data_IF_035865870579
#
_entry.id   IF_035865870579
#
_cell.length_a   1.000
_cell.length_b   1.000
_cell.length_c   1.000
_cell.angle_alpha   90.00
_cell.angle_beta   90.00
_cell.angle_gamma   90.00
#
_symmetry.space_group_name_H-M   'P 1'
#
loop_
_entity.id
_entity.type
_entity.pdbx_description
1 polymer ?
#
# COMPACT_ATOMS: atom_id res chain seq x y z
N UNK A 1 -19.09 13.14 6.18
CA UNK A 1 -18.63 13.73 4.35
C UNK A 1 -19.58 13.22 3.46
N UNK A 2 -20.44 13.41 2.96
CA UNK A 2 -20.91 12.48 1.40
C UNK A 2 -19.92 11.97 0.62
N UNK A 3 -20.76 10.60 -0.22
CA UNK A 3 -19.78 9.76 -0.89
C UNK A 3 -19.91 10.32 -2.50
N UNK A 4 -18.22 9.97 -2.88
CA UNK A 4 -18.44 10.39 -4.16
C UNK A 4 -19.61 9.60 -4.76
N UNK A 5 -20.02 10.42 -6.20
CA UNK A 5 -21.59 10.11 -6.24
C UNK A 5 -21.27 8.71 -7.85
N UNK A 6 -20.24 8.82 -8.07
CA UNK A 6 -19.44 7.60 -9.19
C UNK A 6 -18.50 6.73 -8.65
N UNK A 7 -18.39 6.48 -7.15
CA UNK A 7 -17.67 5.05 -6.45
C UNK A 7 -18.81 4.27 -6.17
N UNK A 8 -17.74 3.11 -6.18
CA UNK A 8 -18.73 1.73 -5.91
C UNK A 8 -18.90 1.77 -4.01
N UNK A 9 -19.81 0.34 -3.95
CA UNK A 9 -19.50 0.55 -2.58
C UNK A 9 -18.51 -0.22 -1.82
N UNK A 10 -17.69 -0.27 -0.47
CA UNK A 10 -16.94 -1.26 0.14
C UNK A 10 -17.05 -2.78 -0.35
N UNK A 11 -18.33 -3.01 -0.29
CA UNK A 11 -19.10 -4.25 -0.72
C UNK A 11 -18.90 -4.43 -2.34
N UNK A 12 -19.26 -4.13 -3.28
CA UNK A 12 -18.70 -4.23 -4.62
C UNK A 12 -17.05 -3.98 -4.87
N UNK A 13 -16.55 -3.49 -3.66
CA UNK A 13 -15.22 -3.07 -4.12
C UNK A 13 -13.84 -4.71 -3.60
N UNK A 14 -14.83 -4.97 -2.69
CA UNK A 14 -14.02 -6.37 -2.26
C UNK A 14 -14.60 -7.38 -2.80
N UNK A 15 -15.78 -7.50 -3.41
CA UNK A 15 -15.95 -8.73 -3.63
C UNK A 15 -15.71 -8.66 -5.27
N UNK A 16 -15.47 -7.54 -5.84
CA UNK A 16 -14.78 -7.84 -7.38
C UNK A 16 -13.28 -8.07 -7.49
N UNK A 17 -13.30 -9.12 -8.32
CA UNK A 17 -12.13 -9.88 -8.95
C UNK A 17 -11.27 -8.57 -9.93
N UNK A 18 -10.74 -7.82 -9.63
CA UNK A 18 -9.94 -6.86 -10.62
C UNK A 18 -8.60 -6.59 -10.29
N UNK A 19 -7.76 -5.97 -10.72
CA UNK A 19 -6.10 -5.54 -11.29
C UNK A 19 -6.41 -4.45 -10.02
N UNK A 20 -5.33 -4.19 -8.63
CA UNK A 20 -4.99 -3.26 -8.35
C UNK A 20 -3.90 -2.63 -8.77
N UNK A 21 -3.60 -1.61 -8.13
CA UNK A 21 -2.67 -1.05 -8.34
C UNK A 21 -1.52 -2.09 -7.79
N UNK A 22 -1.25 -2.38 -6.63
CA UNK A 22 -0.50 -3.13 -5.25
C UNK A 22 -0.17 -4.54 -6.07
N UNK A 23 -1.41 -5.31 -7.00
CA UNK A 23 -0.91 -6.42 -7.66
C UNK A 23 0.02 -6.70 -8.85
N UNK A 24 -0.28 -4.85 -9.77
CA UNK A 24 0.48 -4.67 -10.41
C UNK A 24 2.12 -4.23 -10.42
N UNK A 25 2.01 -3.50 -9.24
CA UNK A 25 3.24 -3.41 -9.38
C UNK A 25 4.01 -4.59 -8.45
N UNK A 26 3.56 -5.31 -7.50
CA UNK A 26 4.17 -6.58 -7.28
C UNK A 26 4.72 -7.35 -8.46
N UNK A 27 3.86 -7.41 -9.69
CA UNK A 27 4.21 -8.13 -10.85
C UNK A 27 5.48 -7.46 -11.48
N UNK A 28 5.75 -6.31 -11.83
CA UNK A 28 6.93 -5.32 -12.27
C UNK A 28 7.86 -5.54 -11.36
N UNK A 29 7.83 -5.55 -10.12
CA UNK A 29 9.05 -5.83 -9.16
C UNK A 29 9.41 -6.86 -8.78
N UNK A 30 8.41 -8.12 -8.96
CA UNK A 30 9.09 -9.80 -7.93
C UNK A 30 8.60 -10.16 -9.18
N UNK A 31 8.14 -10.05 -10.63
CA UNK A 31 7.70 -11.22 -11.65
C UNK A 31 6.60 -12.10 -11.44
N UNK A 32 5.81 -13.14 -12.31
CA UNK A 32 4.88 -13.26 -12.27
C UNK A 32 4.51 -13.80 -11.00
N UNK A 33 5.34 -14.73 -10.34
CA UNK A 33 5.25 -15.64 -9.16
C UNK A 33 4.59 -14.62 -7.88
N UNK A 34 4.64 -13.06 -8.05
CA UNK A 34 3.94 -12.02 -7.49
C UNK A 34 2.54 -12.29 -7.56
N UNK A 35 2.09 -13.07 -8.66
CA UNK A 35 0.60 -12.74 -8.73
C UNK A 35 -0.08 -13.73 -7.95
N UNK A 36 0.49 -14.78 -7.48
CA UNK A 36 -0.22 -16.10 -6.69
C UNK A 36 0.55 -15.99 -5.23
N UNK A 37 1.63 -15.53 -5.05
CA UNK A 37 2.28 -15.10 -3.70
C UNK A 37 1.21 -14.26 -3.07
N UNK A 38 0.48 -14.28 -1.95
CA UNK A 38 0.25 -13.56 -0.97
C UNK A 38 1.31 -13.13 0.22
N UNK A 39 1.87 -12.32 0.38
CA UNK A 39 2.14 -11.39 1.67
C UNK A 39 1.18 -10.82 2.70
N UNK A 40 1.27 -11.03 3.31
CA UNK A 40 0.73 -10.64 4.68
C UNK A 40 1.12 -9.67 5.56
N UNK A 41 1.09 -8.62 5.37
CA UNK A 41 1.94 -7.73 5.84
C UNK A 41 0.83 -6.63 7.02
N UNK A 42 -0.14 -7.01 7.63
CA UNK A 42 -1.17 -6.55 7.92
C UNK A 42 -0.75 -6.30 9.09
N UNK A 43 -0.12 -7.01 9.96
CA UNK A 43 0.49 -6.93 11.41
C UNK A 43 1.64 -6.22 11.74
N UNK A 44 2.08 -5.79 10.15
CA UNK A 44 3.69 -4.85 10.47
C UNK A 44 3.06 -3.53 11.08
N UNK A 45 4.06 -2.95 11.91
CA UNK A 45 3.49 -1.62 12.89
C UNK A 45 4.22 -0.30 11.63
N UNK A 46 4.70 -0.53 10.97
CA UNK A 46 4.68 0.42 10.01
C UNK A 46 3.48 0.84 8.68
N UNK A 47 2.40 -0.36 8.78
CA UNK A 47 1.17 -0.34 7.89
C UNK A 47 0.31 -0.48 8.87
N UNK A 48 0.51 -0.66 9.76
CA UNK A 48 -0.65 -0.04 10.96
C UNK A 48 -0.26 1.39 11.60
N UNK A 49 0.81 2.03 11.15
CA UNK A 49 1.37 3.42 11.35
C UNK A 49 0.49 4.48 10.49
N UNK A 50 0.58 3.83 9.13
CA UNK A 50 0.00 4.17 8.00
C UNK A 50 -1.23 4.44 7.91
N UNK A 51 -2.16 3.39 8.19
CA UNK A 51 -3.71 3.18 8.17
C UNK A 51 -3.87 4.13 9.36
N UNK A 52 -3.17 4.30 10.67
CA UNK A 52 -3.41 5.07 11.76
C UNK A 52 -3.59 6.30 11.48
N UNK A 53 -2.62 7.13 10.42
CA UNK A 53 -2.58 8.44 9.64
C UNK A 53 -3.61 8.90 9.02
N UNK A 54 -4.05 7.58 7.57
CA UNK A 54 -4.88 7.60 6.95
C UNK A 54 -6.28 7.65 7.55
N UNK A 55 -6.50 7.13 8.61
CA UNK A 55 -7.97 6.79 9.62
C UNK A 55 -7.77 8.34 9.72
N UNK A 56 -6.96 8.70 10.74
CA UNK A 56 -7.20 10.53 11.44
C UNK A 56 -7.33 11.03 10.35
N UNK A 57 -6.87 11.39 9.49
CA UNK A 57 -6.85 12.23 8.57
C UNK A 57 -8.21 12.29 7.97
N UNK A 58 -8.28 11.11 7.58
CA UNK A 58 -9.37 10.93 6.43
C UNK A 58 -10.94 10.10 6.86
N UNK A 59 -10.60 9.39 7.44
CA UNK A 59 -11.76 8.30 8.10
C UNK A 59 -11.81 8.45 9.73
N UNK A 60 -11.83 9.23 10.50
CA UNK A 60 -11.91 9.59 11.77
C UNK A 60 -12.58 8.60 12.61
N UNK A 61 -14.50 8.65 11.69
CA UNK A 61 -15.30 7.32 12.38
C UNK A 61 -14.22 6.24 12.64
N UNK A 62 -13.22 5.75 12.31
CA UNK A 62 -12.56 4.42 12.40
C UNK A 62 -11.76 4.25 13.52
N UNK A 63 -11.68 5.54 14.03
CA UNK A 63 -10.59 5.35 15.35
C UNK A 63 -10.99 4.82 16.37
N UNK A 64 -12.26 4.17 16.45
CA UNK A 64 -12.66 3.24 17.53
C UNK A 64 -12.20 1.96 17.33
N UNK A 65 -11.01 1.84 16.66
CA UNK A 65 -10.56 0.69 16.21
C UNK A 65 -8.98 0.11 16.73
N UNK A 66 -8.85 1.43 16.75
CA UNK A 66 -7.58 1.38 17.92
C UNK A 66 -7.53 1.75 19.12
N UNK A 67 -6.66 1.04 20.22
CA UNK A 67 -6.48 1.09 21.73
C UNK A 67 -5.17 1.31 21.55
N UNK A 68 -4.64 2.16 22.39
CA UNK A 68 -3.29 2.92 23.09
C UNK A 68 -3.45 1.75 24.10
N UNK A 69 -2.19 0.70 23.55
CA UNK A 69 -1.44 0.05 24.67
C UNK A 69 -0.84 0.52 25.85
N UNK A 70 -1.97 0.33 26.75
CA UNK A 70 -1.67 0.42 28.57
C UNK A 70 -0.93 -1.03 29.03
N UNK A 71 -0.38 -1.81 28.47
CA UNK A 71 0.06 -2.88 29.30
C UNK A 71 1.52 -2.45 30.42
N UNK A 72 0.85 -2.82 31.40
CA UNK A 72 2.27 -2.18 32.52
C UNK A 72 3.12 -3.31 32.68
N UNK A 73 3.26 -4.22 31.97
CA UNK A 73 4.38 -5.42 32.73
C UNK A 73 5.55 -5.11 31.57
N UNK A 74 6.41 -6.41 31.31
CA UNK A 74 7.43 -6.05 30.80
C UNK A 74 6.78 -6.53 29.00
N UNK A 75 7.79 -6.15 28.53
CA UNK A 75 7.33 -5.87 26.95
C UNK A 75 8.45 -7.31 26.19
N UNK A 76 7.60 -7.96 25.44
CA UNK A 76 8.66 -8.98 24.67
C UNK A 76 9.23 -8.62 23.60
N UNK A 77 10.83 -9.14 23.91
CA UNK A 77 11.49 -8.33 22.15
C UNK A 77 10.59 -8.79 21.08
N UNK A 78 11.19 -7.97 19.96
CA UNK A 78 10.82 -8.35 18.88
C UNK A 78 10.55 -9.92 18.06
N UNK A 79 11.29 -10.26 18.36
CA UNK A 79 11.43 -11.98 18.10
C UNK A 79 10.37 -12.41 19.21
N UNK A 80 10.95 -12.47 20.45
CA UNK A 80 9.33 -13.33 21.02
C UNK A 80 8.05 -12.49 20.88
N UNK A 81 7.77 -11.62 20.40
CA UNK A 81 6.24 -10.61 20.26
C UNK A 81 5.87 -11.39 18.94
N UNK A 82 7.02 -11.90 17.82
CA UNK A 82 6.03 -12.34 16.63
C UNK A 82 5.81 -13.88 16.86
N UNK A 83 6.29 -14.30 17.82
CA UNK A 83 5.97 -15.44 18.30
C UNK A 83 4.51 -15.68 19.20
N UNK A 84 4.65 -14.63 19.93
CA UNK A 84 3.64 -14.48 20.61
C UNK A 84 1.85 -14.36 19.95
N UNK A 85 2.40 -13.13 18.90
CA UNK A 85 1.25 -13.10 18.11
C UNK A 85 0.75 -14.60 16.62
N UNK A 86 1.39 -15.24 16.81
CA UNK A 86 1.15 -16.24 16.20
C UNK A 86 0.49 -17.19 17.06
N UNK A 87 0.52 -17.09 18.58
CA UNK A 87 -0.05 -18.24 19.03
C UNK A 87 -1.23 -17.51 19.39
N UNK A 88 -1.11 -15.86 19.41
CA UNK A 88 -2.83 -15.30 19.50
C UNK A 88 -3.51 -15.87 18.29
N UNK A 89 -2.90 -15.53 16.92
CA UNK A 89 -3.34 -16.52 15.51
C UNK A 89 -4.46 -17.60 15.86
N UNK A 90 -3.43 -18.68 15.92
CA UNK A 90 -3.81 -20.04 16.69
C UNK A 90 -4.64 -19.94 17.74
N UNK A 91 -4.60 -19.37 18.67
CA UNK A 91 -6.41 -19.54 19.86
C UNK A 91 -7.57 -19.14 19.13
N UNK A 92 -7.13 -17.72 18.35
CA UNK A 92 -8.30 -16.72 17.84
C UNK A 92 -8.85 -17.47 16.44
N UNK A 93 -7.94 -18.05 16.00
CA UNK A 93 -8.79 -19.25 15.02
C UNK A 93 -8.78 -20.72 15.18
N UNK A 94 -8.54 -21.43 15.86
CA UNK A 94 -9.22 -22.73 16.61
C UNK A 94 -9.84 -22.57 17.64
N UNK A 95 -9.77 -21.87 18.69
CA UNK A 95 -10.62 -22.28 19.90
C UNK A 95 -9.60 -23.28 20.74
N UNK A 96 -8.29 -23.58 20.33
CA UNK A 96 -8.20 -23.89 21.11
C UNK A 96 -7.06 -23.71 22.42
N UNK A 97 -6.90 -24.18 23.32
CA UNK A 97 -6.08 -23.60 24.26
C UNK A 97 -4.31 -23.65 23.66
N UNK A 98 -3.67 -22.90 24.29
CA UNK A 98 -2.11 -22.89 23.77
C UNK A 98 -1.57 -23.86 24.45
N UNK A 99 -0.79 -25.20 24.15
CA UNK A 99 -0.44 -26.53 24.61
C UNK A 99 1.70 -25.99 24.62
N UNK A 100 2.14 -26.68 25.19
CA UNK A 100 3.67 -26.52 25.14
C UNK A 100 3.88 -27.11 23.32
N UNK A 101 3.56 -28.41 23.11
CA UNK A 101 3.15 -28.77 21.45
C UNK A 101 3.08 -27.39 20.62
N UNK A 102 1.69 -27.16 20.54
CA UNK A 102 1.80 -25.96 20.28
C UNK A 102 2.58 -24.98 19.67
N UNK A 103 3.02 -24.38 21.28
CA UNK A 103 4.18 -23.18 21.10
C UNK A 103 5.91 -24.36 20.47
N UNK A 104 5.83 -24.99 20.49
CA UNK A 104 7.15 -25.07 19.94
C UNK A 104 7.05 -25.53 18.36
N UNK A 105 5.88 -26.31 17.54
CA UNK A 105 5.51 -25.52 16.33
C UNK A 105 5.53 -24.58 15.83
N UNK A 106 4.79 -23.29 16.16
CA UNK A 106 5.20 -21.81 16.41
C UNK A 106 6.30 -21.78 16.14
N UNK A 107 6.72 -21.83 17.13
CA UNK A 107 8.72 -21.42 17.17
C UNK A 107 9.48 -22.19 16.48
N UNK A 108 8.75 -23.04 15.55
CA UNK A 108 9.59 -23.73 14.58
C UNK A 108 9.50 -23.62 13.01
N UNK A 109 7.85 -22.90 12.88
CA UNK A 109 7.71 -22.16 11.36
C UNK A 109 8.27 -21.02 11.92
N UNK A 110 8.37 -19.95 13.21
CA UNK A 110 8.81 -18.87 12.68
C UNK A 110 10.63 -18.66 13.31
N UNK A 111 11.38 -20.16 12.90
CA UNK A 111 12.99 -20.41 12.64
C UNK A 111 13.26 -19.87 14.59
N UNK A 112 12.30 -19.07 15.39
CA UNK A 112 12.94 -18.76 16.56
C UNK A 112 13.62 -19.51 17.15
N UNK A 113 14.64 -19.16 17.31
CA UNK A 113 16.13 -19.06 18.31
C UNK A 113 16.69 -20.78 18.08
N UNK A 114 16.72 -21.17 16.69
CA UNK A 114 17.06 -22.87 16.32
C UNK A 114 17.91 -23.32 17.26
N UNK A 115 19.02 -22.41 17.74
CA UNK A 115 19.77 -23.18 18.70
C UNK A 115 19.27 -23.99 20.63
N UNK A 116 18.46 -23.26 20.58
CA UNK A 116 17.87 -23.38 21.73
C UNK A 116 17.49 -24.29 22.29
N UNK A 117 17.02 -24.96 23.09
CA UNK A 117 16.75 -26.46 23.72
C UNK A 117 15.17 -26.13 23.37
N UNK A 118 14.09 -27.36 23.51
CA UNK A 118 12.58 -26.89 23.42
C UNK A 118 11.90 -25.91 24.32
N UNK A 119 12.80 -26.83 25.81
CA UNK A 119 12.27 -26.31 27.25
C UNK A 119 12.21 -24.71 27.55
N UNK A 120 13.58 -24.26 26.79
CA UNK A 120 14.03 -23.23 27.01
C UNK A 120 13.22 -22.31 25.79
N UNK A 121 12.44 -22.24 24.59
CA UNK A 121 11.65 -21.58 23.65
C UNK A 121 10.19 -21.51 24.83
N UNK A 122 9.50 -22.76 25.41
CA UNK A 122 8.80 -23.04 25.88
C UNK A 122 8.28 -21.55 27.20
N UNK A 123 9.27 -22.06 28.05
CA UNK A 123 9.48 -20.86 29.35
C UNK A 123 10.25 -19.56 28.83
N UNK A 124 10.59 -19.19 27.35
CA UNK A 124 10.74 -18.01 27.12
C UNK A 124 9.17 -17.68 26.37
N UNK A 125 8.68 -18.52 25.96
CA UNK A 125 7.05 -17.75 25.57
C UNK A 125 6.29 -17.60 26.88
N UNK A 126 6.20 -18.23 27.30
CA UNK A 126 5.38 -18.68 28.47
C UNK A 126 5.51 -17.64 29.67
N UNK A 127 7.30 -17.01 29.85
CA UNK A 127 7.18 -15.67 30.26
C UNK A 127 6.40 -14.36 30.11
N UNK A 128 6.01 -14.48 29.15
CA UNK A 128 5.18 -13.46 28.46
C UNK A 128 3.56 -13.72 28.26
N UNK A 129 3.01 -14.69 29.46
CA UNK A 129 1.86 -15.45 29.26
C UNK A 129 0.51 -14.25 29.95
N UNK A 130 1.00 -13.60 30.40
CA UNK A 130 -0.14 -11.95 30.91
C UNK A 130 0.03 -11.12 29.81
N UNK A 131 1.12 -10.68 28.66
CA UNK A 131 1.26 -10.53 27.72
C UNK A 131 0.11 -10.70 26.58
N UNK A 132 0.46 -11.70 26.32
CA UNK A 132 -0.88 -12.76 25.74
C UNK A 132 -2.08 -12.96 25.89
N UNK A 133 -2.29 -12.84 27.13
CA UNK A 133 -3.39 -12.78 27.54
C UNK A 133 -4.41 -11.15 27.36
N UNK A 134 -3.53 -10.07 27.81
CA UNK A 134 -3.73 -8.83 27.48
C UNK A 134 -4.29 -8.62 25.98
N UNK A 135 -3.62 -9.40 24.55
CA UNK A 135 -3.74 -8.65 23.39
C UNK A 135 -5.18 -9.89 23.18
N UNK A 136 -5.44 -11.02 24.02
CA UNK A 136 -6.19 -11.98 23.36
C UNK A 136 -7.79 -11.15 24.09
N UNK A 137 -7.48 -10.01 24.76
CA UNK A 137 -8.58 -9.22 26.12
C UNK A 137 -8.88 -8.06 24.87
N UNK A 138 -8.25 -7.90 24.11
CA UNK A 138 -8.02 -6.31 23.77
C UNK A 138 -8.13 -6.87 21.85
N UNK A 139 -8.37 -8.27 21.58
CA UNK A 139 -8.43 -8.58 20.30
C UNK A 139 -9.13 -8.01 19.06
N UNK A 140 -10.22 -7.08 19.31
CA UNK A 140 -11.25 -6.39 18.32
C UNK A 140 -10.45 -5.60 18.54
N UNK A 141 -9.55 -4.78 18.97
CA UNK A 141 -8.78 -3.39 18.47
C UNK A 141 -7.54 -3.64 17.93
N UNK A 142 -7.00 -2.68 16.92
CA UNK A 142 -5.63 -2.80 17.04
C UNK A 142 -5.00 -2.14 17.86
N UNK A 143 -3.99 -3.01 18.40
CA UNK A 143 -2.97 -1.71 19.86
C UNK A 143 -2.40 -0.79 19.05
N UNK A 144 -1.90 0.13 19.39
CA UNK A 144 -1.24 1.09 19.23
C UNK A 144 -0.37 1.54 20.48
N UNK A 145 1.23 2.22 20.20
CA UNK A 145 1.80 2.85 21.06
C UNK A 145 1.55 4.52 21.76
N UNK A 146 1.75 4.39 22.37
CA UNK A 146 1.39 5.94 22.95
C UNK A 146 1.95 7.03 21.58
N UNK A 147 3.06 6.56 21.41
CA UNK A 147 4.35 7.28 20.75
C UNK A 147 3.32 7.43 19.20
N UNK A 148 2.85 5.86 18.60
CA UNK A 148 2.11 6.08 17.37
C UNK A 148 1.08 7.30 17.21
N UNK A 149 0.61 7.23 18.18
CA UNK A 149 -0.82 8.11 18.28
C UNK A 149 -0.28 9.76 18.30
N UNK A 150 0.37 10.19 19.43
CA UNK A 150 0.80 11.64 19.16
C UNK A 150 1.92 11.55 18.26
N UNK A 151 2.80 11.09 17.51
CA UNK A 151 3.08 11.26 16.21
C UNK A 151 2.21 11.41 14.93
N UNK A 152 1.32 10.50 14.74
CA UNK A 152 0.06 10.51 13.74
C UNK A 152 -0.60 12.01 14.35
N UNK A 153 -1.21 12.36 15.39
CA UNK A 153 -1.58 13.69 15.82
C UNK A 153 -0.84 14.60 15.05
N UNK A 154 0.75 14.87 15.07
CA UNK A 154 1.64 15.99 14.57
C UNK A 154 1.43 15.88 13.07
N UNK A 155 1.20 14.43 12.63
CA UNK A 155 1.55 14.72 11.42
C UNK A 155 0.05 14.94 10.60
N UNK A 156 -1.17 14.40 11.15
CA UNK A 156 -2.27 15.23 10.72
C UNK A 156 -2.04 16.44 10.70
N UNK A 157 -1.91 16.99 11.79
CA UNK A 157 -2.15 18.42 11.73
C UNK A 157 -1.07 19.22 10.85
N UNK A 158 0.19 18.78 11.05
CA UNK A 158 0.93 19.21 10.32
C UNK A 158 0.05 19.51 8.73
N UNK A 159 0.14 18.36 7.93
CA UNK A 159 -0.59 17.98 6.65
C UNK A 159 -1.89 19.16 6.53
N UNK A 160 -2.37 19.55 7.41
CA UNK A 160 -3.60 20.02 7.49
C UNK A 160 -3.35 21.99 7.45
N UNK A 161 -2.73 22.04 8.19
CA UNK A 161 -2.12 23.33 8.40
C UNK A 161 -0.98 23.86 7.42
N UNK A 162 -0.04 22.91 6.69
CA UNK A 162 1.30 23.73 5.90
C UNK A 162 0.57 23.91 4.96
N UNK A 163 1.06 25.24 4.64
CA UNK A 163 0.15 26.04 2.87
C UNK A 163 0.34 24.55 1.94
N UNK A 164 1.55 24.50 1.58
CA UNK A 164 1.56 23.77 0.28
C UNK A 164 0.72 22.52 0.37
N UNK A 165 -0.12 22.10 1.20
CA UNK A 165 -0.78 21.10 1.30
C UNK A 165 -2.31 20.90 2.09
N UNK A 166 -2.68 22.37 2.74
CA UNK A 166 -3.53 22.95 3.62
C UNK A 166 -4.87 23.14 2.45
N UNK A 167 -4.92 23.44 1.22
CA UNK A 167 -5.49 24.17 0.48
C UNK A 167 -6.46 22.52 -0.39
N UNK A 168 -6.28 21.49 0.75
CA UNK A 168 -6.67 20.22 -0.51
C UNK A 168 -7.31 19.41 0.85
N UNK A 169 -7.49 20.47 1.98
CA UNK A 169 -8.12 19.98 3.37
C UNK A 169 -9.25 21.35 4.29
N UNK A 170 -8.80 22.44 3.50
CA UNK A 170 -9.24 23.54 4.00
C UNK A 170 -9.59 24.00 2.23
N UNK A 171 -11.73 23.72 2.45
CA UNK A 171 -12.33 24.02 1.09
C UNK A 171 -12.52 24.93 1.03
N UNK A 172 -12.56 25.73 -0.28
CA UNK A 172 -13.30 27.07 -0.58
C UNK A 172 -14.50 26.37 -1.27
N UNK A 173 -15.39 27.47 -0.80
CA UNK A 173 -16.73 27.48 -1.39
C UNK A 173 -16.59 27.03 -2.71
N UNK A 174 -17.70 26.42 -3.33
CA UNK A 174 -18.01 25.30 -4.69
C UNK A 174 -16.50 24.14 -4.72
N UNK A 175 -16.20 23.87 -3.90
CA UNK A 175 -15.39 22.86 -3.81
C UNK A 175 -15.60 21.58 -2.97
N UNK A 176 -15.69 20.74 -2.84
CA UNK A 176 -16.36 19.34 -2.67
C UNK A 176 -14.90 18.25 -2.53
N UNK A 177 -14.99 17.76 -1.22
CA UNK A 177 -13.78 16.59 -0.88
C UNK A 177 -14.26 15.18 -0.42
N UNK A 178 -13.71 14.33 -1.25
CA UNK A 178 -14.30 12.94 -0.86
C UNK A 178 -12.73 12.21 -0.25
N UNK A 179 -13.33 11.44 0.44
CA UNK A 179 -12.41 10.38 1.32
C UNK A 179 -12.19 8.54 0.77
N UNK A 180 -11.47 8.17 0.63
CA UNK A 180 -11.48 6.80 0.74
C UNK A 180 -12.27 6.92 -0.76
N UNK A 181 -11.88 6.89 -2.09
CA UNK A 181 -13.08 6.83 -3.02
C UNK A 181 -12.78 5.41 -3.49
N UNK A 182 -13.29 4.74 -3.59
CA UNK A 182 -13.19 2.73 -4.22
C UNK A 182 -13.80 3.23 -5.26
N UNK A 183 -12.86 3.33 -7.04
CA UNK A 183 -13.64 3.18 -7.86
C UNK A 183 -13.11 1.12 -8.54
N UNK A 184 -14.19 1.23 -9.60
CA UNK A 184 -13.94 0.19 -10.31
C UNK A 184 -14.31 0.37 -11.99
N UNK A 185 -13.53 0.02 -12.92
CA UNK A 185 -13.56 0.64 -14.10
C UNK A 185 -12.72 -0.49 -15.15
N UNK A 186 -13.03 -0.05 -16.52
CA UNK A 186 -12.37 -1.03 -17.11
C UNK A 186 -11.41 -0.24 -18.21
N UNK A 187 -10.02 -0.54 -17.83
CA UNK A 187 -8.66 -0.19 -17.88
C UNK A 187 -7.94 -0.95 -19.18
N UNK A 188 -7.80 -1.03 -20.96
CA UNK A 188 -7.14 -1.23 -21.45
C UNK A 188 -7.79 -2.85 -22.08
N UNK A 189 -8.88 -2.83 -21.28
CA UNK A 189 -9.38 -3.81 -21.67
C UNK A 189 -9.64 -5.28 -20.25
N UNK A 190 -9.01 -4.91 -19.05
CA UNK A 190 -9.19 -5.33 -18.23
C UNK A 190 -10.05 -4.60 -17.00
N UNK A 191 -10.43 -5.54 -16.13
CA UNK A 191 -11.37 -5.08 -15.08
C UNK A 191 -10.31 -4.58 -14.14
N UNK A 192 -10.14 -3.37 -13.33
CA UNK A 192 -9.11 -2.49 -13.07
C UNK A 192 -9.69 -1.94 -11.55
N UNK A 193 -9.42 -1.78 -10.20
CA UNK A 193 -9.58 -1.38 -9.23
C UNK A 193 -8.89 -0.17 -8.63
N UNK A 194 -9.32 0.64 -7.84
CA UNK A 194 -8.14 1.77 -6.95
C UNK A 194 -8.89 2.31 -6.58
N UNK A 195 -8.56 2.81 -5.04
CA UNK A 195 -8.66 3.21 -3.73
C UNK A 195 -8.00 4.47 -3.66
N UNK A 196 -8.83 5.70 -3.61
CA UNK A 196 -8.54 6.91 -3.94
C UNK A 196 -8.13 7.61 -2.12
N UNK A 197 -7.06 7.89 -1.93
CA UNK A 197 -7.36 8.68 -0.50
C UNK A 197 -8.21 9.71 -0.26
N UNK A 198 -8.08 10.69 -1.20
CA UNK A 198 -8.39 11.70 -1.06
C UNK A 198 -8.75 12.22 -2.53
N UNK A 199 -10.28 12.77 -3.01
CA UNK A 199 -10.18 13.65 -4.10
C UNK A 199 -11.22 14.89 -3.84
N UNK A 200 -10.51 15.82 -4.39
CA UNK A 200 -11.55 17.61 -4.26
C UNK A 200 -11.72 17.51 -5.66
N UNK A 201 -13.16 17.58 -5.48
CA UNK A 201 -13.72 18.37 -6.56
C UNK A 201 -14.08 19.83 -6.57
N UNK A 202 -13.76 20.44 -7.53
CA UNK A 202 -13.90 21.87 -8.24
C UNK A 202 -14.92 22.44 -8.87
N UNK A 203 -16.05 22.34 -8.10
CA UNK A 203 -17.42 22.67 -9.35
C UNK A 203 -16.65 24.19 -10.02
N UNK A 204 -15.93 24.88 -9.42
CA UNK A 204 -15.96 26.50 -9.83
C UNK A 204 -15.25 26.52 -10.83
N UNK A 205 -14.18 25.47 -11.09
CA UNK A 205 -13.14 25.45 -12.03
C UNK A 205 -13.14 24.26 -12.71
N UNK A 206 -14.45 23.52 -12.48
CA UNK A 206 -14.87 22.02 -13.28
C UNK A 206 -13.50 21.07 -12.92
N UNK A 207 -12.48 21.42 -12.08
CA UNK A 207 -11.44 20.48 -11.83
C UNK A 207 -11.52 19.04 -10.97
N UNK A 208 -10.90 18.24 -11.13
CA UNK A 208 -10.70 16.96 -9.97
C UNK A 208 -9.18 17.10 -9.30
N UNK A 209 -8.77 17.12 -8.57
CA UNK A 209 -7.58 16.76 -7.81
C UNK A 209 -6.86 15.41 -7.00
N UNK A 210 -6.68 14.66 -7.69
CA UNK A 210 -6.00 13.46 -6.75
C UNK A 210 -4.99 13.69 -6.00
N UNK A 211 -5.35 13.50 -4.59
CA UNK A 211 -4.45 13.44 -3.34
C UNK A 211 -4.21 12.01 -2.88
N UNK A 212 -2.87 11.14 -3.24
CA UNK A 212 -2.68 9.97 -2.42
C UNK A 212 -1.81 10.41 -1.33
N UNK A 213 -1.74 9.55 0.24
CA UNK A 213 -0.72 9.69 0.97
C UNK A 213 -0.07 8.61 1.19
N UNK A 214 0.87 9.05 1.82
CA UNK A 214 1.83 8.41 2.07
C UNK A 214 3.29 8.41 3.39
N UNK A 215 3.45 7.52 4.34
CA UNK A 215 4.05 7.73 5.18
C UNK A 215 5.50 6.58 5.29
N UNK A 216 6.70 6.75 6.07
CA UNK A 216 7.41 5.47 5.43
C UNK A 216 8.66 5.92 6.15
N UNK A 217 9.55 5.44 6.39
CA UNK A 217 10.70 5.52 7.45
C UNK A 217 11.81 6.38 6.94
N UNK A 218 11.80 6.70 4.97
CA UNK A 218 13.18 7.59 4.87
C UNK A 218 12.75 8.66 5.25
N UNK A 219 13.63 9.73 5.14
CA UNK A 219 13.71 11.27 5.26
C UNK A 219 12.78 11.65 3.45
N UNK A 220 12.34 12.67 3.87
CA UNK A 220 11.65 13.86 3.18
C UNK A 220 11.99 14.12 1.83
N UNK A 221 13.11 14.36 1.63
CA UNK A 221 14.04 14.51 -0.02
C UNK A 221 14.47 13.04 -0.45
N UNK A 222 14.18 11.28 0.33
CA UNK A 222 14.30 10.48 -0.27
C UNK A 222 13.24 9.70 -0.58
N UNK A 223 12.34 10.51 -0.65
CA UNK A 223 10.94 9.83 -0.71
C UNK A 223 10.74 9.69 -2.34
N UNK A 224 11.32 10.64 -3.13
CA UNK A 224 11.38 10.09 -4.76
C UNK A 224 12.42 8.82 -5.17
N UNK A 225 13.11 8.20 -4.23
CA UNK A 225 13.60 6.75 -4.60
C UNK A 225 12.08 5.80 -3.97
N UNK A 226 11.71 6.43 -2.98
CA UNK A 226 10.81 5.09 -2.78
C UNK A 226 9.59 5.25 -4.25
N UNK A 227 9.12 6.48 -4.69
CA UNK A 227 8.71 6.32 -5.90
C UNK A 227 8.73 5.52 -6.49
N UNK A 228 9.89 5.40 -6.84
CA UNK A 228 10.51 4.53 -8.31
C UNK A 228 10.25 3.18 -7.33
N UNK A 229 10.78 2.62 -6.57
CA UNK A 229 10.97 0.94 -5.97
C UNK A 229 10.27 0.92 -5.87
N UNK A 230 9.25 1.51 -5.41
CA UNK A 230 7.62 1.20 -5.14
C UNK A 230 6.49 1.06 -6.21
N UNK A 231 6.88 1.79 -7.07
CA UNK A 231 6.27 1.49 -8.29
C UNK A 231 5.06 2.88 -8.20
N UNK A 232 5.38 3.67 -7.99
CA UNK A 232 4.03 4.70 -7.25
C UNK A 232 3.08 5.54 -8.52
N UNK A 233 4.77 5.76 -9.72
CA UNK A 233 3.96 5.82 -11.17
C UNK A 233 3.25 4.68 -11.76
N UNK A 234 3.03 3.93 -11.28
CA UNK A 234 2.03 2.64 -11.77
C UNK A 234 0.35 3.40 -10.99
N UNK A 235 0.39 3.27 -10.07
CA UNK A 235 -0.61 3.86 -8.98
C UNK A 235 -0.67 4.98 -9.82
N UNK A 236 -0.08 6.56 -10.42
CA UNK A 236 -0.73 7.48 -10.77
C UNK A 236 -1.34 7.36 -11.89
N UNK A 237 -0.69 6.57 -12.58
CA UNK A 237 -1.12 6.19 -14.52
C UNK A 237 -2.73 5.58 -14.34
N UNK A 238 -2.50 4.51 -13.30
CA UNK A 238 -3.60 3.50 -13.33
C UNK A 238 -4.70 4.57 -12.92
N UNK A 239 -4.76 5.21 -11.62
CA UNK A 239 -5.70 6.04 -10.76
C UNK A 239 -5.88 7.53 -11.83
N UNK A 240 -5.42 8.03 -12.18
CA UNK A 240 -5.33 8.91 -13.33
C UNK A 240 -6.71 8.53 -14.34
N UNK A 241 -6.16 7.59 -15.11
CA UNK A 241 -7.02 7.24 -16.11
C UNK A 241 -8.23 6.77 -15.56
N UNK A 242 -8.05 5.64 -14.51
CA UNK A 242 -9.55 5.24 -14.00
C UNK A 242 -10.40 6.21 -13.95
N UNK A 243 -9.94 7.36 -13.00
CA UNK A 243 -11.09 8.64 -12.95
C UNK A 243 -11.85 9.34 -14.55
N UNK A 244 -10.55 9.38 -15.39
CA UNK A 244 -10.65 9.82 -16.68
C UNK A 244 -11.82 9.61 -17.29
N UNK A 245 -11.51 7.89 -17.15
CA UNK A 245 -12.79 7.24 -17.45
C UNK A 245 -14.11 7.19 -17.26
N UNK A 246 -14.40 7.54 -15.78
CA UNK A 246 -15.70 7.68 -15.09
C UNK A 246 -16.26 8.96 -14.86
N UNK A 247 -15.23 10.08 -15.26
CA UNK A 247 -15.91 11.21 -15.55
C UNK A 247 -16.24 11.01 -16.85
N UNK A 248 -15.62 11.00 -18.04
CA UNK A 248 -15.73 11.06 -19.30
C UNK A 248 -17.30 10.54 -19.66
N UNK A 249 -17.31 8.92 -18.90
CA UNK A 249 -19.01 8.73 -19.10
C UNK A 249 -20.41 9.40 -18.38
N UNK A 250 -19.98 10.47 -17.50
CA UNK A 250 -21.20 11.17 -16.65
C UNK A 250 -21.22 12.28 -17.27
N UNK A 251 -22.27 13.05 -17.72
CA UNK A 251 -22.82 13.88 -18.38
C UNK A 251 -22.55 14.91 -17.45
N UNK A 252 -22.30 15.39 -15.79
CA UNK A 252 -22.55 16.09 -14.79
C UNK A 252 -21.22 16.17 -15.32
N UNK A 253 -19.59 15.68 -15.16
CA UNK A 253 -18.71 15.64 -15.04
C UNK A 253 -17.63 15.48 -16.41
N UNK A 254 -18.30 15.54 -17.65
CA UNK A 254 -17.32 15.27 -18.95
C UNK A 254 -16.45 16.73 -19.34
N UNK A 255 -17.06 17.68 -18.44
CA UNK A 255 -15.86 19.40 -19.26
C UNK A 255 -15.28 19.22 -17.65
N UNK A 256 -14.99 18.51 -17.21
CA UNK A 256 -14.00 18.58 -15.87
C UNK A 256 -12.75 18.25 -16.09
N UNK A 257 -11.61 18.96 -16.10
CA UNK A 257 -10.70 18.42 -16.13
C UNK A 257 -10.09 17.73 -15.00
N UNK A 258 -8.93 16.85 -14.96
CA UNK A 258 -8.07 16.51 -13.74
C UNK A 258 -6.99 17.17 -14.03
N UNK A 259 -6.65 17.56 -13.05
CA UNK A 259 -4.87 18.60 -12.41
C UNK A 259 -3.96 17.22 -12.24
N UNK A 260 -3.05 17.45 -12.35
CA UNK A 260 -1.72 16.94 -12.05
C UNK A 260 -1.54 16.09 -10.97
N UNK A 261 -1.57 14.80 -10.91
CA UNK A 261 -1.70 13.99 -9.66
C UNK A 261 -0.49 14.15 -8.17
N UNK A 262 -0.89 14.16 -7.24
CA UNK A 262 -0.13 14.95 -6.20
C UNK A 262 -0.24 13.42 -4.78
N UNK A 263 1.17 13.29 -4.69
CA UNK A 263 1.35 12.36 -3.66
C UNK A 263 2.08 13.41 -2.30
N UNK A 264 1.58 13.37 -0.72
CA UNK A 264 1.58 13.79 0.38
C UNK A 264 2.73 12.86 0.99
N UNK A 265 3.84 12.96 1.26
CA UNK A 265 4.79 11.88 1.72
C UNK A 265 4.75 13.13 3.11
N UNK A 266 4.67 12.09 4.24
CA UNK A 266 5.06 12.31 5.78
C UNK A 266 6.03 11.24 6.22
N UNK A 267 7.57 11.62 6.86
CA UNK A 267 8.55 10.76 7.53
C UNK A 267 7.43 10.03 8.79
N UNK A 268 7.49 8.78 9.19
CA UNK A 268 6.97 8.16 10.49
C UNK A 268 7.40 8.26 11.45
N UNK A 269 8.02 8.90 11.40
CA UNK A 269 9.27 10.21 12.69
C UNK A 269 8.46 11.70 13.02
N UNK A 270 7.80 11.77 12.28
CA UNK A 270 7.17 13.17 11.82
C UNK A 270 8.34 14.11 11.37
N UNK A 271 7.55 14.85 10.24
CA UNK A 271 8.36 16.31 9.76
C UNK A 271 7.89 18.06 9.98
N UNK A 272 8.26 18.43 10.01
CA UNK A 272 7.69 20.23 10.18
C UNK A 272 7.21 20.17 8.67
N UNK A 273 7.59 19.52 7.81
CA UNK A 273 7.51 20.25 6.36
C UNK A 273 6.71 18.64 5.36
N UNK A 274 5.05 18.89 5.23
CA UNK A 274 5.22 17.59 4.31
C UNK A 274 5.74 17.64 3.38
N UNK A 275 6.23 16.70 2.13
CA UNK A 275 6.92 15.98 0.82
C UNK A 275 5.79 16.50 0.05
N UNK A 276 5.52 17.04 -0.78
CA UNK A 276 4.87 17.30 -1.80
C UNK A 276 5.68 16.87 -3.24
N UNK A 277 5.01 15.80 -4.06
CA UNK A 277 5.26 15.25 -5.13
C UNK A 277 4.25 15.12 -6.01
N UNK A 278 4.54 16.65 -7.34
CA UNK A 278 3.23 16.45 -7.98
C UNK A 278 3.68 15.33 -9.18
N UNK A 279 2.88 14.85 -9.85
CA UNK A 279 2.86 14.42 -11.24
C UNK A 279 2.31 14.92 -12.30
N UNK A 280 2.86 15.65 -13.33
CA UNK A 280 2.41 16.30 -14.19
C UNK A 280 1.56 15.83 -15.08
N UNK A 281 0.68 15.77 -15.77
CA UNK A 281 -0.56 15.42 -16.68
C UNK A 281 -0.02 14.51 -18.28
N UNK A 282 1.40 15.40 -18.33
CA UNK A 282 2.13 14.67 -19.55
C UNK A 282 2.96 13.41 -19.26
N UNK A 283 3.41 13.36 -17.99
CA UNK A 283 4.07 11.91 -17.48
C UNK A 283 3.26 10.97 -17.47
N UNK A 284 1.80 10.89 -17.36
CA UNK A 284 0.55 9.75 -16.88
C UNK A 284 1.05 8.96 -18.59
N UNK A 285 0.98 9.84 -19.30
CA UNK A 285 0.76 9.16 -20.90
C UNK A 285 2.43 7.98 -21.33
N UNK A 286 3.23 8.72 -20.71
CA UNK A 286 4.72 7.99 -20.74
C UNK A 286 4.33 7.09 -19.53
N UNK A 287 4.05 6.69 -18.53
CA UNK A 287 3.72 6.36 -18.16
C UNK A 287 3.17 4.79 -18.43
N UNK A 288 2.36 4.97 -18.97
CA UNK A 288 1.36 3.98 -19.68
C UNK A 288 1.53 3.76 -20.95
N UNK A 289 2.90 4.16 -21.49
CA UNK A 289 3.44 3.48 -22.67
C UNK A 289 4.63 2.73 -22.96
N UNK A 290 5.34 3.64 -21.47
CA UNK A 290 7.02 3.18 -21.14
C UNK A 290 7.70 4.24 -21.49
N UNK A 291 8.85 4.25 -20.59
CA UNK A 291 9.61 5.19 -20.45
C UNK A 291 10.93 5.42 -20.21
N UNK A 292 11.91 6.46 -19.73
CA UNK A 292 13.28 5.88 -19.70
C UNK A 292 13.35 6.75 -18.34
N UNK A 293 14.08 6.22 -17.54
CA UNK A 293 14.85 7.03 -16.09
C UNK A 293 16.42 7.91 -16.15
N UNK A 294 15.54 9.26 -16.36
CA UNK A 294 17.28 9.79 -16.22
C UNK A 294 18.10 9.57 -17.99
N UNK A 295 19.53 9.46 -18.08
CA UNK A 295 19.74 8.98 -18.71
C UNK A 295 20.24 7.25 -19.01
N UNK A 296 19.01 6.71 -18.39
CA UNK A 296 19.30 4.95 -18.73
C UNK A 296 18.86 4.84 -20.18
N UNK A 297 19.45 3.82 -20.90
CA UNK A 297 19.22 3.39 -22.09
C UNK A 297 17.73 2.58 -21.72
N UNK A 298 17.57 2.01 -20.19
CA UNK A 298 16.88 0.93 -20.12
C UNK A 298 15.18 1.57 -20.47
N UNK A 299 14.35 1.03 -20.93
CA UNK A 299 13.20 1.39 -20.97
C UNK A 299 12.18 0.71 -20.10
N UNK A 300 11.81 1.10 -19.01
CA UNK A 300 10.60 0.67 -18.67
C UNK A 300 9.42 0.47 -19.05
N UNK A 301 9.11 -0.67 -18.92
CA UNK A 301 7.73 -1.00 -19.41
C UNK A 301 6.41 0.19 -18.57
N UNK A 302 5.36 0.13 -19.56
CA UNK A 302 4.54 0.91 -19.26
C UNK A 302 3.44 0.21 -18.97
N UNK A 303 2.18 0.65 -18.27
CA UNK A 303 1.54 0.37 -17.62
C UNK A 303 0.12 -0.79 -18.30
N UNK A 304 0.28 -0.10 -19.56
CA UNK A 304 -0.56 -0.75 -20.64
C UNK A 304 0.15 -2.40 -20.85
N UNK A 305 1.65 -2.71 -21.19
CA UNK A 305 2.29 -4.03 -21.43
C UNK A 305 2.36 -5.01 -19.83
N UNK A 306 2.26 -3.71 -19.01
CA UNK A 306 2.25 -4.62 -17.63
C UNK A 306 0.99 -5.35 -17.18
N UNK A 307 -0.32 -4.51 -17.60
CA UNK A 307 -1.60 -5.13 -17.49
C UNK A 307 -1.61 -6.55 -18.44
N UNK A 308 -0.94 -6.68 -19.81
CA UNK A 308 -1.67 -7.51 -20.55
C UNK A 308 -0.36 -8.58 -20.15
N UNK A 309 0.65 -8.18 -19.63
CA UNK A 309 1.19 -9.71 -19.54
C UNK A 309 1.02 -10.32 -18.15
N UNK A 310 -0.02 -9.65 -17.25
CA UNK A 310 -0.37 -10.37 -16.38
C UNK A 310 -1.77 -10.82 -16.35
N UNK A 311 -2.61 -10.29 -17.33
CA UNK A 311 -3.52 -10.93 -17.82
C UNK A 311 -3.11 -12.50 -18.58
N UNK A 312 -1.83 -12.30 -19.31
CA UNK A 312 -1.33 -13.19 -20.11
C UNK A 312 -1.44 -14.47 -19.16
N UNK A 313 -0.64 -14.03 -17.90
CA UNK A 313 -0.40 -15.06 -16.74
C UNK A 313 -1.59 -15.91 -16.17
N UNK A 314 -2.74 -14.89 -15.70
CA UNK A 314 -3.64 -15.76 -15.44
C UNK A 314 -4.52 -16.48 -16.71
N UNK A 315 -4.60 -16.08 -17.32
CA UNK A 315 -4.84 -16.99 -18.66
C UNK A 315 -4.58 -18.10 -18.63
N UNK A 316 -2.84 -18.05 -18.88
CA UNK A 316 -2.18 -19.40 -19.09
C UNK A 316 -1.73 -19.94 -18.05
N UNK A 317 -2.38 -19.41 -16.51
CA UNK A 317 -1.54 -19.95 -15.63
C UNK A 317 -0.27 -20.57 -15.46
N UNK A 318 0.45 -19.39 -15.98
CA UNK A 318 2.02 -19.76 -15.79
C UNK A 318 2.64 -18.73 -14.88
N UNK A 319 3.29 -18.86 -14.01
CA UNK A 319 3.86 -18.05 -12.75
C UNK A 319 5.23 -17.94 -12.57
N UNK A 320 5.97 -19.01 -13.19
CA UNK A 320 7.20 -19.27 -12.90
C UNK A 320 8.15 -18.49 -13.84
N UNK A 321 7.74 -18.37 -14.90
CA UNK A 321 8.70 -17.18 -16.29
C UNK A 321 7.65 -16.41 -16.62
N UNK A 322 8.14 -15.41 -17.07
CA UNK A 322 8.15 -14.09 -17.73
C UNK A 322 7.74 -14.49 -19.03
N UNK A 323 6.74 -13.99 -19.67
CA UNK A 323 5.94 -13.61 -21.30
C UNK A 323 7.39 -13.49 -21.62
N UNK A 324 8.34 -12.70 -21.62
CA UNK A 324 9.62 -12.59 -22.55
C UNK A 324 10.16 -14.14 -22.44
N UNK A 325 10.47 -14.70 -22.04
CA UNK A 325 10.80 -16.05 -21.59
C UNK A 325 10.34 -16.89 -22.47
N UNK A 326 8.70 -16.90 -21.92
CA UNK A 326 7.81 -17.78 -23.15
C UNK A 326 8.03 -17.78 -24.48
N UNK A 327 8.19 -16.30 -25.40
CA UNK A 327 7.89 -15.92 -26.20
C UNK A 327 9.24 -16.13 -27.17
N UNK A 328 10.46 -16.50 -25.95
CA UNK A 328 11.87 -16.86 -26.83
C UNK A 328 11.95 -18.61 -26.80
N UNK A 329 10.68 -18.86 -26.57
CA UNK A 329 10.72 -20.42 -26.15
C UNK A 329 11.52 -21.24 -24.75
N UNK A 330 12.15 -20.09 -24.19
CA UNK A 330 13.47 -20.79 -23.09
C UNK A 330 14.53 -20.43 -22.95
N UNK A 331 14.89 -19.85 -24.80
CA UNK A 331 15.95 -19.21 -25.17
C UNK A 331 16.49 -18.17 -24.96
N UNK A 332 18.19 -17.61 -24.68
CA UNK A 332 18.63 -16.50 -24.59
C UNK A 332 19.85 -16.43 -25.50
N UNK A 333 20.12 -15.36 -26.21
CA UNK A 333 20.94 -15.37 -27.19
C UNK A 333 22.22 -14.30 -26.27
N UNK A 334 23.29 -14.05 -25.33
CA UNK A 334 23.87 -13.09 -25.17
C UNK A 334 24.75 -12.38 -26.17
N UNK A 335 24.25 -11.04 -26.88
CA UNK A 335 24.85 -10.74 -27.90
C UNK A 335 26.31 -9.62 -27.48
N UNK A 336 26.58 -9.34 -28.15
CA UNK A 336 28.14 -8.29 -28.23
C UNK A 336 27.30 -7.07 -27.49
N UNK A 337 26.07 -6.70 -27.56
CA UNK A 337 25.72 -5.37 -26.94
C UNK A 337 25.37 -5.45 -25.67
N UNK A 338 25.19 -6.69 -24.90
CA UNK A 338 25.09 -7.17 -23.61
C UNK A 338 25.95 -7.86 -22.68
N UNK A 339 27.30 -7.85 -23.71
CA UNK A 339 29.06 -7.27 -23.01
C UNK A 339 29.79 -6.32 -23.33
N UNK A 340 30.10 -5.90 -22.75
CA UNK A 340 31.29 -4.38 -22.89
C UNK A 340 32.95 -5.11 -22.40
N UNK A 341 33.34 -4.89 -23.35
CA UNK A 341 35.15 -5.21 -22.95
C UNK A 341 35.46 -3.95 -22.60
N UNK A 342 36.42 -3.78 -21.08
CA UNK A 342 37.42 -2.62 -20.99
C UNK A 342 38.03 -1.84 -21.79
N UNK A 343 37.80 -2.49 -23.23
CA UNK A 343 38.45 -1.25 -24.07
C UNK A 343 37.49 -0.55 -25.24
N UNK A 344 36.36 -0.59 -24.60
CA UNK A 344 35.02 0.37 -25.12
C UNK A 344 34.74 1.65 -24.29
#
# INVERSE_FOLDING_TARGET
MDRFRLSCTEEQFRETKALSYSRIASYDKDGPIALITKKDLSGKSYIIFGKLVDDMLLSPQNLYKYKINNYNGELPSSSISDVINECVEFILKTGEELTDNVILEICEKKDFYKRWKKETKIEAVRKYQDYLDFILENKDYQLITPFMWNVAEKIVETIKTYPTTKKWFDLLEGQEGFNQVDLITEYNGSLVKGAFDRLVVDHVNKTFQIIDLKTGSVQSDEFIDQFWKFRYWIQAALYYRMLEKVIDEDEQYKDYEILDFVFIYMPSSGAKIPTVLTIERDRIEAFENGFYIGKSEFKHKGLKQIIKEVEWHYENQVFDVSCDFMNRDGSYVIDCNQVRSDDE
#
